data_IF_421645512074
#
_entry.id   IF_421645512074
#
_cell.length_a   1.000
_cell.length_b   1.000
_cell.length_c   1.000
_cell.angle_alpha   90.00
_cell.angle_beta   90.00
_cell.angle_gamma   90.00
#
_symmetry.space_group_name_H-M   'P 1'
#
loop_
_entity.id
_entity.type
_entity.pdbx_description
1 polymer ?
#
# COMPACT_ATOMS: atom_id res chain seq x y z
N UNK A 1 -35.41 92.52 -18.07
CA UNK A 1 -35.72 91.11 -17.07
C UNK A 1 -36.85 90.72 -17.53
N UNK A 2 -36.75 89.49 -18.37
CA UNK A 2 -36.13 87.96 -17.62
C UNK A 2 -36.73 86.67 -18.97
N UNK A 3 -35.26 86.06 -19.39
CA UNK A 3 -35.64 85.04 -20.33
C UNK A 3 -36.01 83.85 -19.54
N UNK A 4 -36.93 82.93 -20.14
CA UNK A 4 -36.86 81.52 -19.58
C UNK A 4 -37.50 80.90 -20.93
N UNK A 5 -37.07 80.29 -21.73
CA UNK A 5 -36.38 79.21 -22.09
C UNK A 5 -37.66 77.55 -21.79
N UNK A 6 -37.79 77.65 -23.64
CA UNK A 6 -38.41 76.18 -23.86
C UNK A 6 -37.30 74.82 -23.43
N UNK A 7 -38.21 74.23 -22.76
CA UNK A 7 -37.40 72.76 -22.11
C UNK A 7 -38.09 71.56 -23.35
N UNK A 8 -37.28 71.32 -24.32
CA UNK A 8 -37.56 69.97 -25.16
C UNK A 8 -37.42 69.08 -24.62
N UNK A 9 -37.99 68.62 -24.19
CA UNK A 9 -37.91 66.82 -23.69
C UNK A 9 -37.40 65.63 -24.91
N UNK A 10 -36.03 65.54 -24.82
CA UNK A 10 -36.08 64.56 -25.58
C UNK A 10 -36.27 63.12 -24.54
N UNK A 11 -36.78 62.14 -25.07
CA UNK A 11 -37.02 60.50 -24.99
C UNK A 11 -35.54 60.03 -25.05
N UNK A 12 -35.08 60.08 -24.48
CA UNK A 12 -33.60 58.88 -24.21
C UNK A 12 -34.92 57.51 -23.70
N UNK A 13 -34.28 56.61 -25.31
CA UNK A 13 -34.42 55.49 -25.10
C UNK A 13 -33.60 55.10 -23.79
N UNK A 14 -33.13 54.72 -23.01
CA UNK A 14 -32.50 54.13 -22.23
C UNK A 14 -32.71 52.74 -22.81
N UNK A 15 -31.18 52.15 -23.34
CA UNK A 15 -31.19 50.56 -24.12
C UNK A 15 -30.70 50.01 -22.63
N UNK A 16 -31.99 49.03 -21.80
CA UNK A 16 -31.47 48.35 -20.93
C UNK A 16 -30.35 46.87 -21.42
N UNK A 17 -29.08 47.39 -21.63
CA UNK A 17 -28.40 45.96 -21.63
C UNK A 17 -28.64 45.23 -20.81
N UNK A 18 -28.75 44.25 -20.57
CA UNK A 18 -28.92 43.13 -19.79
C UNK A 18 -28.01 42.92 -18.76
N UNK A 19 -28.01 43.45 -17.60
CA UNK A 19 -26.58 43.16 -16.81
C UNK A 19 -26.17 42.01 -16.39
N UNK A 20 -25.34 41.47 -17.59
CA UNK A 20 -24.71 39.98 -18.08
C UNK A 20 -23.54 39.89 -17.03
N UNK A 21 -24.08 38.91 -16.28
CA UNK A 21 -23.25 39.05 -14.52
C UNK A 21 -22.04 38.36 -14.71
N UNK A 22 -21.73 37.08 -16.03
CA UNK A 22 -20.71 36.29 -16.47
C UNK A 22 -20.69 36.64 -17.59
N UNK A 23 -20.12 37.90 -18.25
CA UNK A 23 -19.94 38.17 -19.72
C UNK A 23 -18.83 37.26 -20.42
N UNK A 24 -17.90 36.78 -19.62
CA UNK A 24 -16.49 36.35 -20.38
C UNK A 24 -15.89 35.25 -20.02
N UNK A 25 -16.94 34.44 -18.96
CA UNK A 25 -17.03 33.27 -18.41
C UNK A 25 -17.20 31.93 -19.81
N UNK A 26 -17.88 32.17 -20.41
CA UNK A 26 -18.06 31.30 -21.59
C UNK A 26 -17.10 31.06 -22.81
N UNK A 27 -16.37 32.49 -22.96
CA UNK A 27 -15.46 32.28 -24.23
C UNK A 27 -14.36 32.30 -23.32
N UNK A 28 -13.74 32.76 -22.16
CA UNK A 28 -12.19 32.40 -21.30
C UNK A 28 -12.18 30.76 -20.78
N UNK A 29 -13.59 30.00 -20.77
CA UNK A 29 -13.54 28.90 -20.80
C UNK A 29 -13.30 28.13 -21.64
N UNK A 30 -13.91 28.56 -23.17
CA UNK A 30 -13.75 27.79 -24.29
C UNK A 30 -12.02 27.60 -25.11
N UNK A 31 -11.56 28.66 -24.83
CA UNK A 31 -10.32 28.92 -24.73
C UNK A 31 -9.35 28.04 -23.41
N UNK A 32 -9.61 28.19 -22.46
CA UNK A 32 -9.45 27.26 -21.19
C UNK A 32 -9.56 25.66 -22.02
N UNK A 33 -10.62 25.31 -22.35
CA UNK A 33 -11.07 23.33 -23.26
C UNK A 33 -9.18 24.17 -24.46
N UNK A 34 -9.77 24.75 -25.39
CA UNK A 34 -8.86 24.39 -25.91
C UNK A 34 -7.24 24.20 -25.51
N UNK A 35 -6.87 24.95 -24.65
CA UNK A 35 -5.64 24.84 -24.12
C UNK A 35 -5.03 23.17 -23.31
N UNK A 36 -6.39 23.12 -22.52
CA UNK A 36 -6.03 21.71 -21.63
C UNK A 36 -6.98 20.93 -21.77
N UNK A 37 -7.41 20.58 -22.59
CA UNK A 37 -8.91 20.04 -23.14
C UNK A 37 -9.60 18.80 -21.62
N UNK A 38 -9.80 20.17 -20.93
CA UNK A 38 -10.74 19.53 -19.96
C UNK A 38 -11.49 20.49 -19.42
N UNK A 39 -12.30 20.75 -18.38
CA UNK A 39 -12.97 21.55 -17.59
C UNK A 39 -12.69 22.01 -16.45
N UNK A 40 -11.62 21.38 -15.80
CA UNK A 40 -11.20 21.10 -14.29
C UNK A 40 -10.50 22.49 -14.33
N UNK A 41 -11.27 23.99 -13.71
CA UNK A 41 -10.03 25.08 -13.81
C UNK A 41 -9.85 24.78 -12.14
N UNK A 42 -8.60 24.86 -12.08
CA UNK A 42 -7.99 25.70 -10.56
C UNK A 42 -8.60 26.64 -9.86
N UNK A 43 -9.13 26.78 -8.55
CA UNK A 43 -9.30 28.07 -8.00
C UNK A 43 -8.94 29.34 -8.00
N UNK A 44 -7.57 29.14 -8.05
CA UNK A 44 -6.93 30.58 -8.16
C UNK A 44 -6.56 30.31 -9.66
N UNK A 45 -6.57 29.96 -10.83
CA UNK A 45 -6.37 30.36 -11.92
C UNK A 45 -7.21 31.43 -12.89
N UNK A 46 -6.42 31.96 -12.91
CA UNK A 46 -6.23 33.78 -13.50
C UNK A 46 -5.94 33.91 -15.74
N UNK A 47 -6.40 34.34 -16.27
CA UNK A 47 -6.27 33.49 -17.16
C UNK A 47 -5.08 34.80 -17.52
N UNK A 48 -3.85 34.25 -17.71
CA UNK A 48 -2.40 34.93 -17.88
C UNK A 48 -2.28 36.26 -18.21
N UNK A 49 -1.82 37.61 -18.18
CA UNK A 49 -1.83 38.55 -18.59
C UNK A 49 -0.83 38.51 -19.86
N UNK A 50 -1.09 39.42 -20.78
CA UNK A 50 -0.42 39.37 -22.07
C UNK A 50 1.49 39.58 -21.14
N UNK A 51 2.50 38.55 -21.89
CA UNK A 51 4.00 38.63 -21.29
C UNK A 51 4.44 38.65 -22.60
N UNK A 52 5.08 39.65 -23.09
CA UNK A 52 5.98 40.26 -24.34
C UNK A 52 7.25 39.00 -24.77
N UNK A 53 7.04 38.34 -23.47
CA UNK A 53 8.70 37.61 -23.29
C UNK A 53 8.33 36.04 -23.99
N UNK A 54 6.96 35.73 -24.27
CA UNK A 54 6.66 34.37 -24.36
C UNK A 54 6.97 34.10 -25.89
N UNK A 55 7.33 32.69 -26.01
CA UNK A 55 7.75 32.48 -27.49
C UNK A 55 6.61 32.38 -28.48
N UNK A 56 6.58 32.42 -29.42
CA UNK A 56 4.96 33.29 -30.81
C UNK A 56 4.57 31.32 -30.75
N UNK A 57 4.71 30.07 -30.21
CA UNK A 57 4.15 28.84 -30.01
C UNK A 57 3.10 28.49 -29.12
N UNK A 58 3.14 29.97 -28.56
CA UNK A 58 1.82 29.70 -27.29
C UNK A 58 0.77 29.83 -27.29
N UNK A 59 -0.10 29.05 -26.99
CA UNK A 59 -1.61 29.18 -27.04
C UNK A 59 -2.20 30.75 -26.66
N UNK A 60 -2.69 31.74 -27.60
CA UNK A 60 -3.03 33.06 -27.21
C UNK A 60 -4.26 33.01 -26.46
N UNK A 61 -4.59 33.57 -25.87
CA UNK A 61 -5.66 33.97 -25.08
C UNK A 61 -6.59 34.61 -25.85
N UNK A 62 -7.97 34.55 -25.85
CA UNK A 62 -8.95 36.19 -26.23
C UNK A 62 -8.47 37.39 -25.07
N UNK A 63 -8.31 38.65 -25.90
CA UNK A 63 -7.75 39.53 -25.17
C UNK A 63 -8.50 39.87 -24.13
N UNK A 64 -10.18 40.07 -23.58
CA UNK A 64 -11.02 40.96 -23.49
C UNK A 64 -10.71 39.58 -21.89
N UNK A 65 -10.59 38.50 -22.43
CA UNK A 65 -10.33 37.34 -21.18
C UNK A 65 -9.05 37.65 -20.26
N UNK A 66 -7.83 38.35 -20.63
CA UNK A 66 -7.13 38.18 -20.23
C UNK A 66 -6.84 38.78 -18.09
N UNK A 67 -6.34 38.80 -17.90
CA UNK A 67 -6.40 38.74 -16.14
C UNK A 67 -7.84 38.06 -15.51
N UNK A 68 -8.84 37.42 -16.17
CA UNK A 68 -10.04 37.03 -15.69
C UNK A 68 -10.06 36.15 -14.60
N UNK A 69 -10.41 36.23 -13.43
CA UNK A 69 -10.34 35.07 -12.48
C UNK A 69 -11.09 33.77 -12.49
N UNK A 70 -11.06 33.08 -13.98
CA UNK A 70 -11.57 32.37 -14.00
C UNK A 70 -12.38 31.41 -13.11
N UNK A 71 -11.29 30.85 -12.40
CA UNK A 71 -11.57 29.79 -11.15
C UNK A 71 -12.15 30.23 -10.36
N UNK A 72 -12.33 31.25 -9.65
CA UNK A 72 -13.20 31.89 -8.81
C UNK A 72 -14.89 32.30 -9.75
N UNK A 73 -14.78 33.02 -11.06
CA UNK A 73 -16.44 32.94 -11.59
C UNK A 73 -17.24 31.95 -12.20
N UNK A 74 -16.03 30.71 -12.02
CA UNK A 74 -16.87 29.29 -12.50
C UNK A 74 -17.57 28.88 -11.46
N UNK A 75 -16.85 28.61 -10.21
CA UNK A 75 -17.46 28.55 -9.24
C UNK A 75 -18.97 29.26 -8.39
N UNK A 76 -18.37 30.34 -8.72
CA UNK A 76 -19.67 31.52 -8.24
C UNK A 76 -20.89 31.23 -8.91
N UNK A 77 -20.60 31.07 -10.76
CA UNK A 77 -21.63 30.78 -11.14
C UNK A 77 -22.10 29.39 -11.02
N UNK A 78 -21.74 28.32 -10.80
CA UNK A 78 -22.05 26.70 -10.34
C UNK A 78 -22.91 26.79 -9.25
N UNK A 79 -22.01 27.95 -7.90
CA UNK A 79 -22.84 27.98 -6.78
C UNK A 79 -24.16 28.63 -6.66
N UNK A 80 -24.29 29.63 -7.56
CA UNK A 80 -25.54 30.62 -8.11
C UNK A 80 -26.58 29.63 -8.80
N UNK A 81 -26.05 29.27 -9.69
CA UNK A 81 -26.59 28.43 -10.70
C UNK A 81 -27.74 27.21 -9.72
N UNK A 82 -27.07 26.70 -8.76
CA UNK A 82 -27.75 25.50 -8.12
C UNK A 82 -29.05 26.10 -7.13
N UNK A 83 -28.63 27.50 -6.91
CA UNK A 83 -29.96 28.04 -6.13
C UNK A 83 -30.81 28.91 -6.64
N UNK A 84 -30.72 29.53 -7.71
CA UNK A 84 -31.64 30.65 -8.36
C UNK A 84 -31.71 30.12 -9.83
N UNK A 85 -32.25 28.67 -10.18
CA UNK A 85 -32.40 28.18 -11.25
C UNK A 85 -33.33 28.85 -12.68
N UNK A 86 -33.95 29.78 -11.95
CA UNK A 86 -34.89 30.30 -12.87
C UNK A 86 -34.66 31.92 -13.06
N UNK A 87 -33.43 32.45 -13.06
CA UNK A 87 -33.34 33.54 -13.54
C UNK A 87 -32.70 33.62 -14.98
N UNK A 88 -32.95 33.92 -16.11
CA UNK A 88 -33.00 34.67 -16.95
C UNK A 88 -31.41 35.12 -17.73
N UNK A 89 -31.06 35.74 -16.65
CA UNK A 89 -29.44 36.02 -17.29
C UNK A 89 -28.68 34.81 -16.91
N UNK A 90 -28.85 34.08 -16.40
CA UNK A 90 -28.36 32.53 -15.72
C UNK A 90 -28.45 31.85 -17.19
N UNK A 91 -29.60 31.50 -17.28
CA UNK A 91 -30.21 30.72 -18.20
C UNK A 91 -29.47 31.17 -19.84
N UNK A 92 -29.35 32.64 -20.59
CA UNK A 92 -28.34 32.41 -21.18
C UNK A 92 -27.12 32.25 -21.67
N UNK A 93 -26.25 32.66 -19.89
CA UNK A 93 -25.07 32.22 -19.94
C UNK A 93 -24.77 30.66 -19.97
N UNK A 94 -25.64 29.98 -19.22
CA UNK A 94 -26.11 28.62 -19.28
C UNK A 94 -25.96 28.39 -20.84
N UNK A 95 -26.82 28.86 -21.64
CA UNK A 95 -26.68 28.14 -22.83
C UNK A 95 -25.39 28.42 -23.85
N UNK A 96 -24.85 29.92 -23.53
CA UNK A 96 -23.26 30.00 -24.08
C UNK A 96 -22.11 28.69 -23.39
N UNK A 97 -22.74 28.20 -21.92
CA UNK A 97 -21.72 26.95 -21.55
C UNK A 97 -21.90 25.79 -22.49
N UNK A 98 -23.01 25.25 -22.36
CA UNK A 98 -24.01 24.50 -23.12
C UNK A 98 -23.06 24.68 -24.61
N UNK A 99 -23.49 25.30 -25.17
CA UNK A 99 -22.70 25.55 -26.92
C UNK A 99 -20.93 25.27 -26.83
N UNK A 100 -20.50 25.37 -25.71
CA UNK A 100 -18.99 25.27 -25.43
C UNK A 100 -18.73 23.48 -25.25
N UNK A 101 -20.14 22.75 -24.95
CA UNK A 101 -19.60 21.61 -24.11
C UNK A 101 -19.48 21.56 -22.76
N UNK A 102 -19.58 22.78 -22.06
CA UNK A 102 -19.56 22.70 -20.06
C UNK A 102 -20.86 21.32 -20.10
N UNK A 103 -20.51 20.84 -18.84
CA UNK A 103 -21.37 19.49 -18.22
C UNK A 103 -21.96 20.31 -16.90
N UNK A 104 -23.47 19.49 -17.28
CA UNK A 104 -23.97 20.20 -16.09
C UNK A 104 -24.01 20.00 -14.49
N UNK A 105 -23.20 20.78 -14.04
CA UNK A 105 -22.26 20.34 -13.11
C UNK A 105 -23.33 21.22 -12.14
N UNK A 106 -23.90 20.66 -11.12
CA UNK A 106 -24.36 20.77 -9.69
C UNK A 106 -23.32 20.72 -8.54
N UNK A 107 -22.44 20.60 -8.61
CA UNK A 107 -21.07 20.24 -7.50
C UNK A 107 -20.15 20.36 -7.79
N UNK A 108 -19.16 21.41 -7.41
CA UNK A 108 -18.07 21.35 -8.04
C UNK A 108 -17.50 20.58 -7.64
N UNK A 109 -16.81 20.16 -6.50
CA UNK A 109 -16.37 19.39 -5.18
C UNK A 109 -16.55 17.88 -5.70
N UNK A 110 -17.57 17.39 -6.41
CA UNK A 110 -18.64 16.00 -6.66
C UNK A 110 -17.61 15.92 -8.10
N UNK A 111 -17.93 17.11 -8.88
CA UNK A 111 -17.10 16.93 -10.26
C UNK A 111 -15.61 17.29 -10.59
N UNK A 112 -14.52 17.62 -9.39
CA UNK A 112 -13.61 17.72 -9.42
C UNK A 112 -12.95 16.36 -8.88
N UNK A 113 -13.22 15.64 -7.76
CA UNK A 113 -13.16 14.79 -7.33
C UNK A 113 -13.39 13.37 -8.59
N UNK A 114 -14.27 13.29 -9.37
CA UNK A 114 -14.66 12.57 -10.02
C UNK A 114 -13.55 12.91 -11.20
N UNK A 115 -13.25 13.47 -11.72
CA UNK A 115 -12.50 14.11 -12.90
C UNK A 115 -11.02 14.03 -12.31
N UNK A 116 -10.54 14.07 -11.16
CA UNK A 116 -9.30 13.98 -10.88
C UNK A 116 -8.24 13.31 -10.20
N UNK A 117 -9.45 12.97 -8.97
CA UNK A 117 -8.66 12.25 -8.25
C UNK A 117 -9.06 10.26 -7.99
N UNK A 118 -10.66 10.32 -8.82
CA UNK A 118 -11.83 9.05 -8.91
C UNK A 118 -10.28 8.71 -10.40
N UNK A 119 -10.88 9.96 -11.79
CA UNK A 119 -9.92 9.51 -12.87
C UNK A 119 -8.39 8.91 -12.77
N UNK A 120 -7.39 9.37 -11.66
CA UNK A 120 -5.90 9.19 -11.57
C UNK A 120 -6.09 8.62 -10.92
N UNK A 121 -6.80 7.49 -10.34
CA UNK A 121 -6.73 6.01 -9.36
C UNK A 121 -7.22 5.41 -10.00
N UNK A 122 -7.91 5.48 -10.50
CA UNK A 122 -8.76 4.32 -11.90
C UNK A 122 -7.63 3.86 -12.54
N UNK A 123 -6.71 5.08 -13.80
CA UNK A 123 -5.94 4.83 -14.25
C UNK A 123 -4.72 4.52 -13.47
N UNK A 124 -4.45 4.41 -12.77
CA UNK A 124 -3.19 3.93 -11.63
C UNK A 124 -3.48 2.60 -11.37
N UNK A 125 -4.65 2.22 -10.93
CA UNK A 125 -4.77 0.92 -10.70
C UNK A 125 -4.77 0.23 -12.17
N UNK A 126 -5.53 0.87 -13.45
CA UNK A 126 -4.79 0.00 -14.58
C UNK A 126 -3.60 -0.42 -15.32
N UNK A 127 -2.81 0.77 -14.52
CA UNK A 127 -1.48 0.57 -14.88
C UNK A 127 -0.56 -0.59 -14.33
N UNK A 128 -0.97 0.09 -13.03
CA UNK A 128 0.24 -0.78 -11.88
C UNK A 128 -0.49 -2.39 -11.83
N UNK A 129 -2.08 -2.28 -11.60
CA UNK A 129 -3.02 -3.06 -11.04
C UNK A 129 -3.45 -3.41 -9.48
N UNK A 130 -2.67 -2.36 -8.92
CA UNK A 130 -3.20 -2.06 -7.63
C UNK A 130 -3.25 -0.96 -7.19
N UNK A 131 -3.78 -0.64 -6.16
CA UNK A 131 -3.82 0.84 -5.32
C UNK A 131 -2.47 1.67 -4.42
N UNK A 132 -1.51 0.64 -4.50
CA UNK A 132 -0.42 0.69 -3.61
C UNK A 132 0.49 2.11 -4.25
N UNK A 133 -0.15 2.94 -3.98
CA UNK A 133 0.47 4.84 -4.85
C UNK A 133 1.55 4.72 -3.82
N UNK A 134 3.03 4.89 -4.28
CA UNK A 134 3.98 5.53 -3.76
C UNK A 134 3.95 6.67 -3.32
N UNK A 135 4.76 7.13 -0.89
CA UNK A 135 3.85 8.85 -1.24
C UNK A 135 4.52 9.56 -2.14
N UNK A 136 5.76 9.29 -3.00
CA UNK A 136 6.10 10.55 -3.52
C UNK A 136 5.89 10.51 -5.10
N UNK A 137 5.10 9.56 -5.62
CA UNK A 137 4.42 9.38 -6.56
C UNK A 137 3.53 11.04 -7.58
N UNK A 138 4.08 11.40 -8.24
CA UNK A 138 3.80 11.76 -8.81
C UNK A 138 3.09 11.88 -10.82
N UNK A 139 1.50 12.66 -10.74
CA UNK A 139 1.70 12.26 -12.07
C UNK A 139 2.33 12.64 -13.09
N UNK A 140 2.87 11.93 -13.86
CA UNK A 140 3.72 12.76 -14.94
C UNK A 140 3.11 13.55 -16.06
N UNK A 141 3.39 14.15 -16.00
CA UNK A 141 2.73 15.66 -17.13
C UNK A 141 3.48 15.48 -18.85
N UNK A 142 2.41 15.45 -19.49
CA UNK A 142 2.32 15.51 -20.78
C UNK A 142 2.69 13.37 -21.70
N UNK A 143 2.08 12.61 -20.45
CA UNK A 143 2.19 11.24 -20.70
C UNK A 143 0.56 11.27 -21.17
N UNK A 144 0.15 10.92 -22.54
CA UNK A 144 -0.93 10.95 -23.17
C UNK A 144 -1.65 9.56 -22.28
N UNK A 145 -1.02 8.50 -21.51
CA UNK A 145 -1.68 7.56 -20.37
C UNK A 145 -2.30 8.02 -19.41
N UNK A 146 -2.17 9.55 -19.01
CA UNK A 146 -2.92 10.11 -17.61
C UNK A 146 -3.83 11.06 -18.57
N UNK A 147 -4.91 11.21 -17.89
CA UNK A 147 -5.56 12.12 -18.03
C UNK A 147 -5.32 13.71 -17.68
N UNK A 148 -5.34 14.54 -19.00
CA UNK A 148 -4.53 16.04 -18.54
C UNK A 148 -5.05 16.79 -17.28
N UNK A 149 -6.16 16.64 -17.11
CA UNK A 149 -6.67 16.75 -15.64
C UNK A 149 -5.80 16.56 -14.68
N UNK A 150 -5.06 15.60 -14.42
CA UNK A 150 -4.69 14.85 -13.46
C UNK A 150 -3.22 15.39 -13.62
N UNK A 151 -2.63 15.43 -14.80
CA UNK A 151 -1.00 16.06 -14.48
C UNK A 151 -0.27 16.92 -13.51
N UNK A 152 0.47 16.35 -13.27
CA UNK A 152 1.40 17.10 -12.16
C UNK A 152 0.31 16.71 -10.61
N UNK A 153 -0.71 15.86 -10.86
CA UNK A 153 -1.00 15.74 -9.42
C UNK A 153 -0.23 14.67 -8.28
N UNK A 154 0.43 15.20 -7.19
CA UNK A 154 0.88 14.95 -6.05
C UNK A 154 0.07 13.25 -5.84
N UNK A 155 -0.20 12.62 -6.46
CA UNK A 155 -1.51 11.48 -6.14
C UNK A 155 -0.93 10.76 -5.28
N UNK A 156 0.50 10.52 -4.60
CA UNK A 156 0.69 9.28 -3.63
C UNK A 156 0.80 10.44 -2.44
N UNK A 157 0.69 11.81 -2.19
CA UNK A 157 0.60 12.42 -0.59
C UNK A 157 -1.02 12.77 -1.04
N UNK A 158 -1.31 12.95 -1.86
CA UNK A 158 -2.77 12.99 -2.24
C UNK A 158 -3.73 11.33 -1.26
N UNK A 159 -3.35 10.11 -2.19
CA UNK A 159 -3.96 8.71 -1.14
C UNK A 159 -3.69 8.57 0.59
N UNK A 160 -2.13 9.29 0.91
CA UNK A 160 -1.87 9.32 2.09
C UNK A 160 -2.81 10.24 2.78
N UNK A 161 -3.15 11.22 2.50
CA UNK A 161 -4.43 12.22 2.81
C UNK A 161 -5.67 11.30 2.67
N UNK A 162 -6.17 10.47 1.59
CA UNK A 162 -7.61 10.44 1.91
C UNK A 162 -7.45 8.75 2.73
N UNK A 163 -6.75 8.20 3.31
CA UNK A 163 -6.25 7.13 4.29
C UNK A 163 -6.44 7.76 5.45
N UNK A 164 -5.54 9.00 5.92
CA UNK A 164 -6.16 9.97 7.11
C UNK A 164 -7.15 10.64 7.65
N UNK A 165 -7.95 10.69 6.19
CA UNK A 165 -9.29 11.04 6.67
C UNK A 165 -10.42 10.70 6.56
N UNK A 166 -10.49 8.64 5.77
CA UNK A 166 -11.39 8.21 5.93
C UNK A 166 -12.67 8.64 6.72
N UNK A 167 -12.73 9.17 8.15
CA UNK A 167 -14.18 9.25 8.71
C UNK A 167 -14.94 10.39 8.48
N UNK A 168 -13.73 11.67 8.10
CA UNK A 168 -14.59 12.94 7.73
C UNK A 168 -14.52 13.12 6.35
N UNK A 169 -14.61 11.99 5.12
CA UNK A 169 -14.70 12.00 3.98
C UNK A 169 -16.55 11.55 3.45
N UNK A 170 -17.33 12.33 2.88
CA UNK A 170 -18.82 11.86 2.14
C UNK A 170 -18.75 10.79 1.87
N UNK A 171 -19.98 10.70 2.23
CA UNK A 171 -20.91 8.85 1.65
C UNK A 171 -20.13 8.51 0.29
N UNK A 172 -20.53 9.67 -0.73
CA UNK A 172 -19.64 9.25 -2.26
C UNK A 172 -18.89 9.08 -2.37
N UNK A 173 -17.22 9.80 -1.69
CA UNK A 173 -16.33 9.43 -1.77
C UNK A 173 -16.01 7.90 -1.59
N UNK A 174 -16.39 7.66 -0.34
CA UNK A 174 -15.90 6.46 -0.07
C UNK A 174 -17.17 5.27 -0.51
N UNK A 175 -18.14 5.46 -1.53
CA UNK A 175 -18.70 4.59 -2.37
C UNK A 175 -17.99 4.68 -3.38
N UNK A 176 -16.78 5.73 -3.77
CA UNK A 176 -16.27 5.72 -5.31
C UNK A 176 -15.37 4.59 -4.71
N UNK A 177 -14.84 4.78 -4.17
CA UNK A 177 -13.23 4.43 -3.56
C UNK A 177 -13.54 3.08 -3.23
N UNK A 178 -14.79 2.36 -2.37
CA UNK A 178 -14.89 1.06 -2.46
C UNK A 178 -14.81 0.62 -3.72
N UNK A 179 -15.65 1.06 -4.75
CA UNK A 179 -15.89 0.27 -5.85
C UNK A 179 -14.89 0.22 -6.78
N UNK A 180 -13.74 1.14 -6.73
CA UNK A 180 -12.17 0.48 -7.10
C UNK A 180 -11.33 -0.34 -5.99
N UNK A 181 -12.16 -0.83 -5.45
CA UNK A 181 -11.55 -1.67 -4.44
C UNK A 181 -10.14 -0.57 -3.63
N UNK A 182 -10.49 0.36 -2.88
CA UNK A 182 -9.48 1.29 -2.43
C UNK A 182 -8.73 0.97 -1.27
N UNK A 183 -7.43 0.68 -1.52
CA UNK A 183 -6.62 -0.22 -0.05
C UNK A 183 -6.64 0.81 0.87
N UNK A 184 -7.71 1.11 1.86
CA UNK A 184 -7.54 1.98 3.20
C UNK A 184 -6.56 1.37 4.44
N UNK A 185 -6.07 0.12 4.08
CA UNK A 185 -5.34 -0.42 5.49
C UNK A 185 -3.88 -1.29 4.30
N UNK A 186 -2.59 -0.47 4.06
CA UNK A 186 -1.97 -1.11 3.11
C UNK A 186 -1.28 -2.25 4.11
N UNK A 187 -1.08 -2.04 4.99
CA UNK A 187 -0.73 -3.35 5.87
C UNK A 187 -1.56 -4.31 5.55
N UNK A 188 -3.01 -4.65 6.08
CA UNK A 188 -3.82 -5.33 5.60
C UNK A 188 -3.80 -6.32 3.96
N UNK A 189 -3.52 -5.05 3.16
CA UNK A 189 -3.29 -5.99 1.72
C UNK A 189 -1.70 -6.59 1.86
N UNK A 190 -0.81 -5.94 2.28
CA UNK A 190 0.39 -6.26 2.31
C UNK A 190 0.73 -8.19 3.12
N UNK A 191 -0.08 -8.15 3.92
CA UNK A 191 -0.26 -9.41 4.41
C UNK A 191 -1.15 -10.20 3.52
N UNK A 192 -2.62 -9.82 3.32
CA UNK A 192 -3.49 -10.73 2.82
C UNK A 192 -3.20 -10.75 1.29
N UNK A 193 -2.90 -10.13 0.28
CA UNK A 193 -2.35 -10.20 -1.34
C UNK A 193 -1.42 -10.56 -1.44
N UNK A 194 -0.41 -10.28 -0.70
CA UNK A 194 1.37 -10.21 -0.72
C UNK A 194 1.63 -11.47 -0.17
N UNK A 195 1.96 -11.12 1.25
CA UNK A 195 2.18 -12.31 1.38
C UNK A 195 2.36 -14.24 1.86
N UNK A 196 0.91 -13.82 2.41
CA UNK A 196 0.28 -15.11 2.91
C UNK A 196 0.15 -15.74 1.40
N UNK A 197 -0.16 -15.73 0.37
CA UNK A 197 -0.11 -16.31 -1.09
C UNK A 197 1.09 -16.65 -1.37
N UNK A 198 1.79 -15.78 -1.69
CA UNK A 198 3.55 -15.80 -1.36
C UNK A 198 4.27 -16.83 -0.89
N UNK A 199 4.00 -16.92 0.59
CA UNK A 199 4.43 -17.69 1.69
C UNK A 199 3.87 -19.22 1.06
N UNK A 200 2.39 -19.04 0.87
CA UNK A 200 1.66 -20.80 0.48
C UNK A 200 2.56 -21.11 -0.81
N UNK A 201 2.68 -20.42 -2.01
CA UNK A 201 3.53 -20.75 -2.94
C UNK A 201 5.03 -21.13 -3.11
N UNK A 202 5.29 -20.31 -2.12
CA UNK A 202 6.62 -21.10 -1.63
C UNK A 202 6.82 -22.10 -1.10
N UNK A 203 5.96 -22.54 -0.26
CA UNK A 203 5.98 -23.64 0.40
C UNK A 203 5.62 -24.96 -0.83
N UNK A 204 4.72 -24.76 -1.28
CA UNK A 204 4.48 -25.51 -2.45
C UNK A 204 5.19 -25.72 -3.45
N UNK A 205 6.78 -24.83 -3.61
CA UNK A 205 7.66 -24.99 -4.40
C UNK A 205 8.91 -25.85 -3.75
N UNK A 206 9.13 -25.79 -2.21
CA UNK A 206 10.50 -25.62 -1.68
C UNK A 206 10.15 -26.75 -0.54
N UNK A 207 9.02 -27.11 -0.06
CA UNK A 207 7.98 -28.11 0.80
C UNK A 207 8.12 -27.43 2.02
N UNK A 208 9.16 -26.28 1.97
CA UNK A 208 9.65 -25.22 3.49
C UNK A 208 8.69 -23.99 3.15
N UNK A 209 9.00 -23.42 4.22
CA UNK A 209 8.47 -21.71 4.77
C UNK A 209 10.11 -21.40 5.41
N UNK A 210 10.97 -22.06 5.02
CA UNK A 210 12.67 -21.09 5.52
C UNK A 210 12.88 -20.38 3.98
N UNK A 211 12.11 -18.97 4.16
CA UNK A 211 13.03 -18.35 2.98
C UNK A 211 14.24 -17.65 3.14
N UNK A 212 14.98 -17.48 1.84
CA UNK A 212 16.27 -16.90 2.27
C UNK A 212 15.97 -15.53 1.92
N UNK A 213 16.79 -14.65 3.02
CA UNK A 213 16.63 -13.27 3.02
C UNK A 213 16.35 -12.26 1.75
N UNK A 214 17.45 -12.85 0.69
CA UNK A 214 17.12 -12.35 -0.34
C UNK A 214 16.31 -13.18 -1.77
N UNK A 215 15.70 -13.95 -1.15
CA UNK A 215 14.76 -14.47 -2.20
C UNK A 215 13.60 -13.34 -2.78
N UNK A 216 13.21 -13.49 -4.25
CA UNK A 216 12.11 -12.75 -4.61
C UNK A 216 11.40 -13.69 -5.64
N UNK A 217 9.83 -13.28 -5.17
CA UNK A 217 9.25 -14.07 -6.07
C UNK A 217 9.24 -13.76 -7.46
N UNK A 218 9.11 -14.93 -8.34
CA UNK A 218 8.98 -14.98 -10.17
C UNK A 218 10.41 -13.86 -10.72
N UNK A 219 11.95 -14.13 -9.87
CA UNK A 219 12.97 -13.59 -10.57
C UNK A 219 14.23 -14.74 -10.05
N UNK A 220 14.64 -15.78 -11.76
CA UNK A 220 15.49 -16.53 -10.94
C UNK A 220 16.63 -15.68 -10.31
N UNK A 221 17.67 -16.27 -9.92
CA UNK A 221 18.79 -15.42 -9.18
C UNK A 221 19.98 -16.83 -10.19
N UNK A 222 20.10 -16.82 -11.35
CA UNK A 222 20.72 -17.53 -12.10
C UNK A 222 21.68 -18.66 -11.61
N UNK A 223 21.04 -19.78 -11.75
CA UNK A 223 21.97 -21.25 -11.99
C UNK A 223 21.07 -22.44 -12.02
N UNK A 224 20.69 -22.67 -13.61
CA UNK A 224 20.50 -23.97 -14.01
C UNK A 224 19.32 -24.47 -13.59
N UNK A 225 18.59 -24.42 -12.89
CA UNK A 225 17.10 -25.03 -12.73
C UNK A 225 15.57 -24.32 -13.13
N UNK A 226 15.55 -25.21 -15.03
CA UNK A 226 14.58 -24.58 -15.43
C UNK A 226 13.18 -25.21 -14.19
N UNK A 227 12.72 -23.80 -13.85
CA UNK A 227 11.58 -23.58 -13.18
C UNK A 227 10.56 -22.75 -13.65
N UNK A 228 9.88 -22.31 -14.71
CA UNK A 228 8.93 -21.39 -15.33
C UNK A 228 7.94 -21.63 -14.27
N UNK A 229 7.93 -20.96 -12.94
CA UNK A 229 6.70 -21.44 -11.90
C UNK A 229 5.94 -20.29 -11.98
N UNK A 230 4.72 -20.52 -12.17
CA UNK A 230 3.80 -19.37 -12.65
C UNK A 230 3.47 -18.93 -11.30
N UNK A 231 4.33 -17.73 -11.05
CA UNK A 231 3.68 -16.76 -9.88
C UNK A 231 2.93 -16.06 -10.47
N UNK A 232 1.85 -15.29 -9.40
CA UNK A 232 0.58 -14.60 -9.87
C UNK A 232 1.49 -13.10 -10.15
N UNK A 233 0.91 -12.69 -11.03
CA UNK A 233 1.25 -11.59 -11.68
C UNK A 233 1.54 -10.30 -10.87
N UNK A 234 0.91 -10.44 -9.67
CA UNK A 234 1.24 -9.39 -8.37
C UNK A 234 2.24 -9.65 -7.55
N UNK A 235 2.69 -11.08 -7.56
CA UNK A 235 3.81 -11.24 -6.40
C UNK A 235 5.23 -11.34 -6.99
N UNK A 236 5.30 -11.91 -8.16
CA UNK A 236 6.21 -11.40 -9.29
C UNK A 236 6.73 -10.04 -8.69
N UNK A 237 8.20 -10.22 -8.59
CA UNK A 237 9.56 -9.40 -8.42
C UNK A 237 8.99 -8.81 -6.59
N UNK A 238 7.63 -9.61 -6.09
CA UNK A 238 7.69 -9.30 -4.35
C UNK A 238 8.85 -10.32 -3.48
N UNK A 239 9.68 -9.39 -3.08
CA UNK A 239 10.44 -9.68 -1.88
C UNK A 239 10.61 -9.98 -0.91
N UNK A 240 9.95 -11.43 -0.78
CA UNK A 240 9.47 -12.05 0.13
C UNK A 240 10.48 -12.55 1.37
N UNK A 241 11.58 -12.03 0.65
CA UNK A 241 13.00 -13.11 2.19
C UNK A 241 13.06 -11.82 2.70
N UNK A 242 12.74 -10.43 2.58
CA UNK A 242 13.09 -9.32 3.19
C UNK A 242 11.81 -9.01 4.03
N UNK A 243 10.70 -9.54 3.45
CA UNK A 243 9.40 -8.92 4.19
C UNK A 243 9.41 -10.28 5.46
N UNK A 244 9.60 -11.66 5.34
CA UNK A 244 10.01 -12.77 6.49
C UNK A 244 10.77 -12.09 7.47
N UNK A 245 12.13 -11.51 7.50
CA UNK A 245 12.71 -11.28 8.09
C UNK A 245 12.73 -9.73 8.43
N UNK A 246 11.27 -8.86 8.19
CA UNK A 246 10.84 -7.45 8.69
C UNK A 246 9.99 -8.00 9.48
N UNK A 247 9.01 -9.23 9.10
CA UNK A 247 8.09 -10.19 10.23
C UNK A 247 8.83 -10.40 11.23
N UNK A 248 9.66 -11.36 11.50
CA UNK A 248 10.51 -11.53 12.76
C UNK A 248 11.37 -10.41 13.19
N UNK A 249 11.37 -9.35 13.00
CA UNK A 249 12.16 -8.99 13.89
C UNK A 249 11.44 -7.55 14.30
N UNK A 250 10.13 -6.98 13.25
CA UNK A 250 9.42 -5.82 14.16
C UNK A 250 8.15 -6.53 14.41
N UNK A 251 7.64 -5.71 15.88
CA UNK A 251 6.26 -5.86 16.64
C UNK A 251 4.98 -5.59 15.82
N UNK A 252 5.44 -4.34 14.84
CA UNK A 252 4.13 -4.20 13.68
C UNK A 252 3.51 -5.41 13.40
N UNK A 253 3.78 -6.90 12.78
CA UNK A 253 3.21 -7.59 12.57
C UNK A 253 2.58 -8.54 13.39
N UNK A 254 2.77 -8.47 14.74
CA UNK A 254 2.35 -9.19 15.74
C UNK A 254 0.59 -9.65 15.68
N UNK A 255 -0.14 -8.73 15.51
CA UNK A 255 -1.50 -8.81 15.31
C UNK A 255 -1.93 -9.52 14.12
N UNK A 256 -1.26 -9.18 12.84
CA UNK A 256 -1.55 -10.58 11.78
C UNK A 256 -1.11 -11.84 12.07
N UNK A 257 0.06 -11.77 12.67
CA UNK A 257 0.83 -13.45 12.95
C UNK A 257 -0.41 -14.10 14.16
N UNK A 258 -0.93 -13.26 14.85
CA UNK A 258 -2.07 -13.43 16.12
C UNK A 258 -3.15 -14.27 15.22
N UNK A 259 -3.66 -13.07 14.48
CA UNK A 259 -5.10 -13.35 13.59
C UNK A 259 -4.72 -14.64 12.67
N UNK A 260 -3.40 -15.14 11.86
CA UNK A 260 -3.44 -16.02 10.98
C UNK A 260 -2.57 -17.40 11.63
N UNK A 261 -2.38 -17.20 12.71
CA UNK A 261 -1.13 -18.19 13.80
C UNK A 261 -1.83 -19.74 12.94
N UNK A 262 -2.68 -20.21 12.82
CA UNK A 262 -3.28 -21.50 13.02
C UNK A 262 -2.81 -21.73 11.36
N UNK A 263 -2.81 -20.88 10.51
CA UNK A 263 -2.73 -21.12 8.73
C UNK A 263 -0.85 -21.20 9.14
N UNK A 264 0.04 -20.10 9.98
CA UNK A 264 0.97 -20.02 9.48
C UNK A 264 1.37 -21.46 9.99
N UNK A 265 1.41 -21.73 11.18
CA UNK A 265 1.58 -23.23 11.98
C UNK A 265 1.58 -24.25 10.79
N UNK A 266 0.14 -24.48 10.75
CA UNK A 266 -0.16 -25.42 9.13
C UNK A 266 1.06 -25.23 8.03
N UNK A 267 1.09 -24.06 7.65
CA UNK A 267 2.67 -23.84 6.60
C UNK A 267 3.95 -24.42 7.50
N UNK A 268 4.14 -24.45 8.57
CA UNK A 268 5.14 -24.52 9.00
C UNK A 268 6.22 -23.51 8.91
N UNK A 269 5.35 -22.39 8.92
CA UNK A 269 6.48 -20.86 9.20
C UNK A 269 6.20 -20.23 10.49
N UNK A 270 7.67 -20.62 10.98
CA UNK A 270 7.80 -20.59 12.08
C UNK A 270 8.29 -19.11 12.53
N UNK A 271 8.55 -18.15 13.38
CA UNK A 271 9.60 -17.32 13.30
C UNK A 271 10.75 -17.33 13.81
N UNK A 272 11.33 -18.20 14.33
CA UNK A 272 11.94 -18.97 15.01
C UNK A 272 12.71 -20.12 13.79
N UNK A 273 13.72 -19.98 12.92
CA UNK A 273 14.18 -21.09 12.47
C UNK A 273 14.80 -22.36 13.46
N UNK A 274 15.08 -21.98 14.63
CA UNK A 274 15.05 -22.23 15.74
C UNK A 274 14.05 -23.46 15.62
N UNK A 275 13.18 -23.30 15.00
CA UNK A 275 11.55 -24.43 15.67
C UNK A 275 11.64 -25.23 14.62
N UNK A 276 12.00 -25.04 13.70
CA UNK A 276 12.42 -26.15 12.52
C UNK A 276 13.74 -27.30 12.60
N UNK A 277 14.97 -26.65 13.12
CA UNK A 277 16.13 -27.27 13.76
C UNK A 277 15.76 -28.05 14.64
N UNK A 278 14.74 -27.54 15.91
CA UNK A 278 14.33 -28.24 16.94
C UNK A 278 12.97 -29.44 16.50
N UNK A 279 12.70 -29.23 16.06
CA UNK A 279 11.52 -30.56 15.27
C UNK A 279 12.27 -31.44 14.68
N UNK A 280 12.83 -30.88 13.59
CA UNK A 280 13.42 -31.92 12.56
C UNK A 280 14.91 -32.91 12.71
N UNK A 281 15.81 -32.16 13.64
CA UNK A 281 16.84 -32.62 13.89
C UNK A 281 17.36 -32.79 15.27
N UNK A 282 16.54 -31.33 16.09
CA UNK A 282 17.35 -31.89 17.63
C UNK A 282 16.83 -32.95 18.72
N UNK A 283 15.54 -32.55 18.32
CA UNK A 283 14.82 -33.29 19.39
C UNK A 283 14.54 -35.18 18.75
N UNK A 284 14.42 -35.43 17.06
CA UNK A 284 14.76 -36.39 16.67
C UNK A 284 16.15 -37.03 17.65
N UNK A 285 17.07 -36.07 17.22
CA UNK A 285 18.79 -36.99 17.63
C UNK A 285 18.41 -36.96 19.31
N UNK A 286 17.95 -36.22 20.13
CA UNK A 286 17.60 -36.86 21.70
C UNK A 286 16.88 -38.36 21.67
N UNK A 287 15.46 -38.11 21.14
CA UNK A 287 15.53 -39.62 21.04
C UNK A 287 16.20 -40.52 20.18
N UNK A 288 17.01 -40.63 19.44
CA UNK A 288 18.10 -41.43 19.28
C UNK A 288 18.60 -41.61 20.25
N UNK A 289 19.46 -40.76 20.74
CA UNK A 289 20.91 -40.37 21.70
C UNK A 289 19.99 -41.57 22.85
N UNK A 290 18.78 -41.15 23.51
CA UNK A 290 18.20 -42.28 24.35
C UNK A 290 18.28 -43.39 23.98
N UNK A 291 17.52 -44.10 22.78
CA UNK A 291 17.26 -45.11 22.62
C UNK A 291 18.63 -46.16 22.49
N UNK A 292 19.64 -45.55 22.24
CA UNK A 292 21.12 -46.09 21.85
C UNK A 292 21.41 -46.13 23.40
N UNK A 293 21.65 -44.97 24.17
CA UNK A 293 22.55 -45.03 25.80
C UNK A 293 21.86 -45.14 26.81
N UNK A 294 20.36 -45.10 26.17
CA UNK A 294 19.50 -44.90 27.77
C UNK A 294 19.28 -43.95 28.57
N UNK A 295 20.10 -43.10 28.51
CA UNK A 295 19.99 -42.51 29.35
C UNK A 295 20.44 -40.50 28.34
N UNK A 296 19.86 -39.38 28.75
CA UNK A 296 19.99 -38.10 28.16
C UNK A 296 21.23 -37.70 28.88
N UNK A 297 22.07 -37.96 29.17
CA UNK A 297 23.52 -37.64 29.82
C UNK A 297 24.36 -37.34 28.18
N UNK A 298 24.16 -36.04 27.67
CA UNK A 298 24.83 -36.09 26.55
C UNK A 298 26.09 -35.45 26.55
N UNK A 299 27.51 -35.90 26.90
CA UNK A 299 28.35 -35.62 26.24
C UNK A 299 29.09 -34.16 25.78
N UNK A 300 29.34 -33.05 26.25
CA UNK A 300 29.64 -32.15 25.78
C UNK A 300 30.62 -31.89 24.71
N UNK A 301 31.18 -32.66 24.23
CA UNK A 301 31.93 -33.04 23.06
C UNK A 301 31.49 -33.75 22.11
N UNK A 302 30.25 -34.76 22.50
CA UNK A 302 29.24 -35.29 21.98
C UNK A 302 29.07 -34.88 20.26
N UNK A 303 29.30 -35.76 19.45
CA UNK A 303 28.79 -35.39 17.86
C UNK A 303 28.42 -36.59 17.13
N UNK A 304 27.36 -36.11 16.89
CA UNK A 304 26.42 -37.35 16.07
C UNK A 304 26.81 -38.00 14.96
N UNK A 305 26.95 -39.24 14.86
CA UNK A 305 28.28 -40.18 14.15
C UNK A 305 27.07 -40.52 12.96
N UNK A 306 27.86 -40.51 11.33
CA UNK A 306 27.00 -41.04 10.27
C UNK A 306 26.60 -42.16 10.36
N UNK A 307 25.89 -42.80 11.16
CA UNK A 307 24.98 -44.06 11.09
C UNK A 307 23.82 -43.80 10.77
N UNK A 308 22.96 -45.18 10.36
CA UNK A 308 21.95 -45.71 9.83
C UNK A 308 20.86 -45.47 11.23
N UNK A 309 21.61 -45.66 12.53
CA UNK A 309 20.57 -45.33 13.58
C UNK A 309 20.07 -44.07 13.78
N UNK A 310 21.00 -42.96 13.19
CA UNK A 310 20.85 -41.28 13.11
C UNK A 310 19.90 -40.96 12.38
N UNK A 311 19.18 -39.81 12.73
CA UNK A 311 18.07 -38.92 11.58
C UNK A 311 19.78 -37.95 10.46
N UNK A 312 19.41 -38.50 9.29
CA UNK A 312 20.83 -37.58 8.42
C UNK A 312 20.77 -36.11 8.63
N UNK A 313 19.58 -35.89 9.04
CA UNK A 313 19.31 -34.20 9.22
C UNK A 313 20.20 -34.30 10.40
N UNK A 314 20.85 -34.84 11.75
CA UNK A 314 21.16 -34.83 12.42
C UNK A 314 23.04 -35.09 12.76
N UNK A 315 23.35 -36.00 11.20
CA UNK A 315 24.56 -36.07 11.57
C UNK A 315 26.16 -34.89 11.22
N UNK A 316 26.87 -34.91 12.07
CA UNK A 316 27.97 -34.58 12.22
C UNK A 316 27.19 -33.07 13.13
N UNK A 317 26.08 -33.42 13.97
CA UNK A 317 25.77 -32.56 14.38
C UNK A 317 26.33 -32.38 15.88
N UNK A 318 26.63 -31.08 16.70
CA UNK A 318 27.23 -30.87 17.70
C UNK A 318 26.46 -30.99 18.82
N UNK A 319 25.89 -32.37 18.99
CA UNK A 319 24.71 -32.19 20.38
C UNK A 319 25.05 -32.28 21.52
N UNK A 320 26.14 -32.22 21.78
CA UNK A 320 26.71 -31.95 23.08
C UNK A 320 27.19 -30.58 23.38
N UNK A 321 27.39 -29.87 22.24
CA UNK A 321 27.42 -27.80 22.25
C UNK A 321 26.39 -27.52 22.60
N UNK A 322 25.23 -28.32 21.45
CA UNK A 322 23.36 -27.37 21.76
C UNK A 322 22.93 -27.79 23.25
N UNK A 323 23.34 -29.23 24.00
CA UNK A 323 23.04 -29.64 24.97
C UNK A 323 23.25 -28.57 25.96
N UNK A 324 24.68 -28.48 25.97
CA UNK A 324 25.12 -27.72 27.06
C UNK A 324 25.00 -26.09 27.08
N UNK A 325 24.72 -25.63 25.51
CA UNK A 325 23.80 -23.98 25.57
C UNK A 325 22.32 -24.18 25.84
N UNK A 326 22.05 -25.35 25.86
CA UNK A 326 20.80 -25.14 26.27
C UNK A 326 20.52 -25.34 28.02
N UNK A 327 21.31 -25.39 28.35
CA UNK A 327 21.75 -25.95 30.01
C UNK A 327 22.21 -24.65 30.51
N UNK A 328 23.06 -24.03 30.29
CA UNK A 328 24.38 -22.80 30.64
C UNK A 328 23.05 -21.81 30.36
N UNK A 329 22.79 -21.79 28.85
CA UNK A 329 21.96 -19.82 28.22
C UNK A 329 20.66 -19.54 28.13
N UNK A 330 19.96 -21.15 28.00
CA UNK A 330 18.32 -20.91 27.78
C UNK A 330 18.41 -21.40 26.77
N UNK A 331 19.40 -21.36 25.51
CA UNK A 331 18.85 -21.83 23.90
C UNK A 331 17.74 -22.45 24.26
N UNK A 332 17.04 -22.56 22.74
CA UNK A 332 15.75 -22.99 22.66
C UNK A 332 14.88 -22.75 23.82
N UNK A 333 14.65 -22.38 24.37
CA UNK A 333 13.79 -22.19 25.52
C UNK A 333 12.12 -22.08 25.39
N UNK A 334 11.44 -21.35 24.31
CA UNK A 334 10.54 -21.86 23.64
C UNK A 334 9.26 -22.78 23.07
N UNK A 335 10.64 -23.97 22.45
CA UNK A 335 10.67 -25.29 22.03
C UNK A 335 10.84 -26.45 22.62
N UNK A 336 11.79 -26.03 23.86
CA UNK A 336 11.95 -26.60 24.93
C UNK A 336 10.56 -26.71 25.91
N UNK A 337 9.95 -25.74 25.83
CA UNK A 337 8.42 -25.24 26.75
C UNK A 337 7.44 -26.11 26.12
N UNK A 338 7.25 -26.22 24.93
CA UNK A 338 6.48 -26.78 23.93
C UNK A 338 6.52 -28.27 24.46
N UNK A 339 7.88 -28.74 24.37
CA UNK A 339 7.91 -30.46 24.24
C UNK A 339 8.32 -31.37 25.55
N UNK A 340 8.17 -30.39 26.34
CA UNK A 340 8.49 -30.45 27.97
C UNK A 340 8.24 -31.74 28.16
N UNK A 341 6.91 -32.42 27.83
CA UNK A 341 6.56 -34.00 27.59
C UNK A 341 7.43 -34.89 27.38
N UNK A 342 8.07 -33.93 25.94
CA UNK A 342 8.64 -35.73 25.58
C UNK A 342 10.33 -35.42 25.72
N UNK A 343 10.50 -33.75 26.39
CA UNK A 343 12.05 -34.44 27.39
C UNK A 343 11.47 -35.01 28.63
N UNK A 344 10.91 -34.80 28.78
CA UNK A 344 10.57 -35.77 30.06
C UNK A 344 11.02 -37.20 30.32
N UNK A 345 9.62 -37.61 28.93
CA UNK A 345 9.59 -39.23 28.21
C UNK A 345 11.44 -39.75 28.26
N UNK A 346 12.10 -39.08 27.37
CA UNK A 346 13.62 -39.42 27.60
C UNK A 346 14.26 -39.15 28.49
N UNK A 347 13.83 -38.91 29.64
CA UNK A 347 14.89 -38.42 30.75
C UNK A 347 15.85 -37.20 30.46
N UNK A 348 15.42 -36.27 29.82
CA UNK A 348 16.72 -35.41 29.77
C UNK A 348 17.19 -34.57 30.91
N UNK A 349 18.63 -34.72 31.07
CA UNK A 349 19.15 -34.37 32.27
C UNK A 349 19.39 -32.61 31.96
N UNK A 350 18.63 -32.18 32.97
CA UNK A 350 18.71 -30.28 33.27
C UNK A 350 20.08 -30.02 33.96
N UNK A 351 20.18 -31.06 35.23
CA UNK A 351 21.15 -30.67 35.86
C UNK A 351 22.25 -31.97 35.99
N UNK A 352 23.30 -31.42 35.29
CA UNK A 352 24.81 -32.94 36.06
C UNK A 352 25.07 -32.89 36.42
N UNK A 353 25.33 -32.06 37.35
CA UNK A 353 25.62 -32.12 38.75
C UNK A 353 25.11 -32.97 39.56
N UNK A 354 23.57 -32.54 39.92
CA UNK A 354 22.05 -33.58 40.39
C UNK A 354 21.75 -34.75 40.12
N UNK A 355 22.18 -34.89 38.66
CA UNK A 355 22.32 -36.36 37.67
C UNK A 355 23.53 -37.23 38.43
N UNK A 356 25.15 -36.87 37.89
CA UNK A 356 26.10 -37.43 38.35
C UNK A 356 25.85 -37.66 40.36
N UNK A 357 25.30 -37.22 41.18
CA UNK A 357 25.08 -37.35 42.48
C UNK A 357 24.34 -38.67 42.88
N UNK A 358 23.11 -38.40 42.01
CA UNK A 358 22.27 -39.36 42.23
C UNK A 358 22.02 -40.83 41.71
N UNK A 359 23.28 -41.23 39.91
CA UNK A 359 23.22 -41.93 39.71
C UNK A 359 24.83 -42.67 39.59
N UNK A 360 25.57 -41.85 39.88
CA UNK A 360 27.26 -42.62 39.68
C UNK A 360 27.83 -42.16 41.47
N UNK A 361 27.34 -41.13 42.32
CA UNK A 361 27.61 -40.88 43.75
C UNK A 361 27.09 -41.71 44.79
N UNK A 362 25.38 -41.35 44.85
CA UNK A 362 24.60 -42.39 45.75
C UNK A 362 24.64 -43.84 45.80
N UNK A 363 24.72 -44.10 44.75
CA UNK A 363 25.11 -45.90 44.51
C UNK A 363 26.31 -46.56 44.82
N UNK A 364 27.39 -45.49 44.98
CA UNK A 364 28.84 -45.70 45.54
C UNK A 364 28.61 -45.87 46.83
N UNK A 365 28.11 -44.75 47.36
CA UNK A 365 28.43 -44.88 48.97
C UNK A 365 27.35 -45.87 49.26
N UNK A 366 26.37 -46.39 48.38
CA UNK A 366 25.30 -47.66 49.66
C UNK A 366 26.88 -49.09 49.06
N UNK A 367 27.56 -49.08 48.10
CA UNK A 367 28.41 -50.44 48.04
C UNK A 367 29.60 -50.18 49.02
#
# INVERSE_FOLDING_TARGET
MRLQAFVTTRRLFSSRRPSNRFPLLATALEAFYKQYNHFVVPYHFQVPPEDPFKASDSFVWPEDTRGFHLGRQIRKFVGISSREEESTDLMAVREQLDAVGFPAIRDWRRFQWEQVSLSALTRYKEIEGNLLVPRKFVVPTGDPQWPRATWGLRLGSHVNYLRRRRDTMTMYQIQDLDKIEFVWVVADYAWNVLFMPALRQFRQLYGHCDVPQNYVAGVSSDSGTEGWHSWAKELTGYRLGATVNRIRSNSAFLHFMERDKNELEQLGFYLNSHDRTWTETILPAFKTYFCIYGNCDIDTSFIVPEEESWPPSAWNLRLGFIVRNIRNRGDYFLQIAQDLGALEEIGFVWNVAAAKWEHAVLPALHT
#
